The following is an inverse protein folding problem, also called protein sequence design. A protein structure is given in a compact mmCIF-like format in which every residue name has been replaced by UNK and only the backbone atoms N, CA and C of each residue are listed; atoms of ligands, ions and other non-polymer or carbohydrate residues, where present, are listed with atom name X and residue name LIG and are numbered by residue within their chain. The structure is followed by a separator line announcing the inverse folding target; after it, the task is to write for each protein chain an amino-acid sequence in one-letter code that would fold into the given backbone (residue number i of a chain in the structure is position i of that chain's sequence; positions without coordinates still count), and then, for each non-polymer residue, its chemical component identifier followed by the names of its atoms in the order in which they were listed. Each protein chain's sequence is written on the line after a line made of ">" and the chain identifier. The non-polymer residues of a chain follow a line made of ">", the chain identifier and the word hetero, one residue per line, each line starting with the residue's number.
data_IF_315177659329
#
_entry.id   IF_315177659329
#
_cell.length_a   1.000
_cell.length_b   1.000
_cell.length_c   1.000
_cell.angle_alpha   90.00
_cell.angle_beta   90.00
_cell.angle_gamma   90.00
#
_symmetry.space_group_name_H-M   'P 1'
#
loop_
_entity.id
_entity.type
_entity.pdbx_description
1 polymer ?
#
# COMPACT_ATOMS: atom_id res chain seq x y z
N UNK A 1 -22.38 -18.20 -22.43
CA UNK A 1 -21.13 -18.00 -21.69
C UNK A 1 -19.70 -17.24 -21.44
N UNK A 2 -20.26 -15.88 -22.03
CA UNK A 2 -20.05 -14.40 -21.76
C UNK A 2 -20.42 -13.81 -20.51
N UNK A 3 -20.81 -14.37 -19.76
CA UNK A 3 -21.80 -13.88 -18.35
C UNK A 3 -20.85 -14.35 -16.85
N UNK A 4 -19.78 -15.10 -16.67
CA UNK A 4 -19.23 -15.61 -15.60
C UNK A 4 -17.63 -15.11 -15.45
N UNK A 5 -17.64 -14.67 -16.78
CA UNK A 5 -15.81 -13.77 -16.96
C UNK A 5 -16.22 -12.68 -16.19
N UNK A 6 -17.11 -11.53 -15.36
CA UNK A 6 -17.12 -10.34 -14.69
C UNK A 6 -16.44 -10.60 -13.30
N UNK A 7 -16.65 -11.56 -12.77
CA UNK A 7 -16.43 -11.27 -11.18
C UNK A 7 -14.96 -12.23 -10.49
N UNK A 8 -13.21 -11.87 -11.13
CA UNK A 8 -12.63 -11.71 -10.73
C UNK A 8 -12.00 -10.34 -9.83
N UNK A 9 -13.15 -10.14 -8.77
CA UNK A 9 -11.95 -9.16 -8.24
C UNK A 9 -10.45 -9.14 -8.26
N UNK A 10 -9.62 -8.18 -8.54
CA UNK A 10 -7.84 -7.98 -8.89
C UNK A 10 -7.65 -7.53 -7.76
N UNK A 11 -6.74 -8.34 -7.03
CA UNK A 11 -6.24 -7.78 -6.15
C UNK A 11 -4.59 -7.28 -6.19
N UNK A 12 -4.48 -6.26 -5.92
CA UNK A 12 -3.59 -5.22 -5.34
C UNK A 12 -2.37 -5.04 -4.77
N UNK A 13 -1.38 -4.46 -4.89
CA UNK A 13 -0.49 -4.15 -3.88
C UNK A 13 0.27 -2.99 -4.03
N UNK A 14 -0.29 -2.18 -3.11
CA UNK A 14 0.45 -0.88 -3.38
C UNK A 14 1.73 -0.26 -2.49
N UNK A 15 2.53 0.24 -3.06
CA UNK A 15 3.97 0.96 -2.16
C UNK A 15 3.93 2.35 -2.33
N UNK A 16 3.45 3.27 -1.08
CA UNK A 16 3.32 4.95 -1.45
C UNK A 16 4.28 5.36 -0.32
N UNK A 17 5.09 6.41 -1.06
CA UNK A 17 6.14 7.10 0.19
C UNK A 17 5.27 8.31 0.10
N UNK A 18 4.99 8.81 1.48
CA UNK A 18 4.05 9.80 1.28
C UNK A 18 4.78 10.61 2.80
N UNK A 19 4.80 12.35 2.30
CA UNK A 19 4.59 13.11 3.64
C UNK A 19 3.55 13.15 4.16
N UNK A 20 3.66 13.35 5.60
CA UNK A 20 2.25 13.63 6.36
C UNK A 20 2.52 14.85 7.33
N UNK A 21 1.55 15.55 7.52
CA UNK A 21 1.66 16.60 8.32
C UNK A 21 0.52 16.49 9.57
N UNK A 22 0.52 16.60 10.51
CA UNK A 22 -0.93 16.91 11.08
C UNK A 22 -0.81 15.59 12.01
N UNK A 23 -1.93 15.44 13.15
CA UNK A 23 -2.51 14.69 13.64
C UNK A 23 -3.64 13.62 13.52
N UNK A 24 -3.36 12.12 13.75
CA UNK A 24 -3.51 11.28 12.89
C UNK A 24 -5.41 11.02 13.73
N UNK A 25 -5.43 12.11 14.75
CA UNK A 25 -6.36 12.36 15.84
C UNK A 25 -7.82 12.34 14.52
N UNK A 26 -8.34 12.02 14.37
CA UNK A 26 -10.00 12.18 13.84
C UNK A 26 -10.76 13.15 14.70
N UNK A 27 -10.31 13.22 15.70
CA UNK A 27 -11.48 13.97 16.46
C UNK A 27 -10.68 15.59 16.64
N UNK A 28 -9.91 16.03 16.13
CA UNK A 28 -9.64 16.94 16.17
C UNK A 28 -9.82 17.88 14.82
N UNK A 29 -10.47 19.17 14.85
CA UNK A 29 -10.78 19.45 13.13
C UNK A 29 -9.26 20.45 13.05
N UNK A 30 -8.21 19.46 12.62
CA UNK A 30 -6.91 20.13 12.38
C UNK A 30 -6.33 19.80 11.02
N UNK A 31 -5.60 20.35 10.10
CA UNK A 31 -5.64 20.34 8.80
C UNK A 31 -4.51 18.92 9.05
N UNK A 32 -5.01 17.89 8.17
CA UNK A 32 -4.56 16.19 7.90
C UNK A 32 -3.73 16.47 6.66
N UNK A 33 -2.49 16.80 6.42
CA UNK A 33 -1.97 17.13 5.04
C UNK A 33 -1.21 15.68 4.92
N UNK A 34 -1.54 15.20 3.56
CA UNK A 34 -0.93 13.70 3.41
C UNK A 34 -0.53 14.08 1.49
N UNK A 35 0.82 14.17 1.36
CA UNK A 35 1.72 14.58 -0.09
C UNK A 35 2.09 12.76 -0.56
N UNK A 36 1.14 12.37 -1.04
CA UNK A 36 2.34 10.91 -2.17
C UNK A 36 3.33 11.66 -2.53
N UNK A 37 4.49 11.00 -2.57
CA UNK A 37 6.08 11.64 -2.99
C UNK A 37 6.07 10.75 -4.42
N UNK A 38 5.78 9.43 -3.68
CA UNK A 38 5.84 7.78 -4.98
C UNK A 38 4.81 7.30 -4.94
N UNK A 39 4.64 6.43 -5.56
CA UNK A 39 3.48 4.71 -5.48
C UNK A 39 3.72 4.43 -6.49
N UNK A 40 3.64 3.34 -6.45
CA UNK A 40 4.21 1.84 -7.44
C UNK A 40 2.76 0.97 -6.38
N UNK A 41 2.36 0.16 -7.62
CA UNK A 41 1.30 -0.96 -7.31
C UNK A 41 1.73 -2.22 -8.39
N UNK A 42 1.74 -3.14 -7.62
CA UNK A 42 1.55 -4.86 -8.23
C UNK A 42 0.48 -5.70 -8.31
N UNK A 43 -0.28 -6.43 -9.55
CA UNK A 43 -1.21 -6.55 -9.27
C UNK A 43 -0.69 -8.30 -9.33
N UNK A 44 -1.25 -8.96 -8.10
CA UNK A 44 -0.53 -10.06 -7.87
C UNK A 44 -1.94 -11.03 -8.18
N UNK A 45 -3.07 -10.91 -8.23
CA UNK A 45 -3.92 -11.59 -8.88
C UNK A 45 -4.97 -10.65 -10.09
N UNK A 46 -5.46 -11.35 -11.04
CA UNK A 46 -4.99 -12.54 -11.44
C UNK A 46 -3.31 -12.60 -11.79
N UNK A 47 -2.52 -13.44 -11.41
CA UNK A 47 -1.36 -13.14 -11.67
C UNK A 47 -0.99 -12.23 -12.64
N UNK A 48 -0.44 -11.73 -12.81
CA UNK A 48 0.20 -10.92 -14.02
C UNK A 48 1.88 -10.40 -14.46
N UNK A 49 2.32 -10.45 -13.06
CA UNK A 49 4.03 -11.01 -13.02
C UNK A 49 4.52 -11.56 -11.59
N UNK A 50 5.93 -12.57 -11.95
CA UNK A 50 6.24 -13.34 -11.21
C UNK A 50 7.72 -12.14 -10.91
N UNK A 51 7.75 -12.11 -9.63
CA UNK A 51 8.80 -11.34 -9.26
C UNK A 51 9.75 -12.44 -9.47
N UNK A 52 11.37 -12.46 -8.97
CA UNK A 52 12.57 -13.19 -8.77
C UNK A 52 12.41 -13.54 -7.28
N UNK A 53 12.01 -14.65 -6.79
CA UNK A 53 11.73 -15.61 -5.62
C UNK A 53 13.04 -15.37 -4.87
N UNK A 54 12.63 -14.86 -3.72
CA UNK A 54 13.88 -14.49 -2.36
C UNK A 54 13.74 -16.43 -1.36
N UNK A 55 14.89 -16.36 -1.03
CA UNK A 55 14.74 -17.62 0.10
C UNK A 55 13.25 -17.83 0.97
N UNK A 56 13.31 -16.25 1.60
CA UNK A 56 11.69 -15.77 2.24
C UNK A 56 10.82 -15.88 1.24
N UNK A 57 10.69 -16.02 0.67
CA UNK A 57 9.18 -16.02 -0.59
C UNK A 57 9.07 -17.81 -0.46
N UNK A 58 10.33 -18.30 -0.71
CA UNK A 58 10.05 -19.72 -0.98
C UNK A 58 9.76 -20.65 0.20
N UNK A 59 10.05 -19.43 1.40
CA UNK A 59 10.14 -20.27 2.30
C UNK A 59 8.31 -19.84 3.26
N UNK A 60 7.88 -18.92 2.89
CA UNK A 60 6.37 -18.20 3.16
C UNK A 60 5.45 -19.50 2.32
N UNK A 61 5.71 -19.54 0.99
CA UNK A 61 4.81 -20.28 -0.25
C UNK A 61 4.77 -21.91 0.25
N UNK A 62 5.62 -22.46 0.85
CA UNK A 62 5.65 -23.82 1.25
C UNK A 62 4.53 -23.70 3.15
N UNK A 63 4.90 -22.42 3.27
CA UNK A 63 4.15 -22.59 4.40
C UNK A 63 2.40 -22.14 4.48
N UNK A 64 2.03 -20.87 3.40
CA UNK A 64 1.03 -20.86 3.00
C UNK A 64 -0.02 -21.27 1.94
N UNK A 65 0.64 -22.11 1.49
CA UNK A 65 0.26 -22.89 0.40
C UNK A 65 -0.26 -22.74 -0.99
N UNK A 66 -1.27 -23.14 -1.73
CA UNK A 66 -1.56 -23.02 -3.03
C UNK A 66 -1.94 -21.70 -4.00
N UNK A 67 -2.82 -21.17 -2.78
CA UNK A 67 -2.80 -19.18 -2.79
C UNK A 67 -2.03 -18.54 -2.19
N UNK A 68 -1.04 -18.70 -2.37
CA UNK A 68 0.55 -18.22 -1.89
C UNK A 68 1.09 -17.38 -3.41
N UNK A 69 0.69 -15.89 -3.06
CA UNK A 69 1.15 -14.97 -4.65
C UNK A 69 2.26 -14.29 -4.23
N UNK A 70 3.39 -14.21 -4.54
CA UNK A 70 5.02 -13.34 -4.22
C UNK A 70 4.49 -11.79 -5.05
N UNK A 71 4.97 -11.02 -4.17
CA UNK A 71 5.29 -9.84 -4.68
C UNK A 71 6.49 -9.42 -4.21
N UNK A 72 7.51 -8.10 -5.38
CA UNK A 72 8.53 -7.27 -4.66
C UNK A 72 8.20 -5.77 -5.79
N UNK A 73 8.46 -4.92 -4.51
CA UNK A 73 8.79 -3.22 -4.79
C UNK A 73 10.10 -3.56 -4.96
N UNK A 74 10.95 -2.68 -6.24
CA UNK A 74 11.95 -1.81 -6.31
C UNK A 74 11.81 -0.45 -5.85
N UNK A 75 12.24 -0.24 -4.94
CA UNK A 75 12.40 1.34 -4.50
C UNK A 75 13.12 2.68 -4.84
N UNK A 76 12.88 3.16 -5.43
CA UNK A 76 13.95 4.26 -6.19
C UNK A 76 14.76 5.09 -5.45
N UNK A 77 16.19 4.93 -5.55
CA UNK A 77 17.10 5.78 -4.31
C UNK A 77 17.10 7.12 -4.47
N UNK A 78 16.54 7.61 -5.00
CA UNK A 78 16.56 9.52 -4.65
C UNK A 78 14.87 9.50 -3.55
N UNK A 79 14.13 8.67 -3.15
CA UNK A 79 13.44 8.69 -2.31
C UNK A 79 13.81 9.60 -0.86
N UNK A 80 13.19 9.92 0.10
CA UNK A 80 13.64 10.30 1.46
C UNK A 80 13.65 9.16 2.15
N UNK A 81 14.37 8.81 3.23
CA UNK A 81 13.91 7.56 4.22
C UNK A 81 13.01 8.15 4.93
N UNK A 82 12.33 6.97 5.89
CA UNK A 82 11.27 7.37 6.90
C UNK A 82 11.88 7.89 7.94
N UNK A 83 10.89 9.29 8.26
CA UNK A 83 11.77 10.00 9.28
C UNK A 83 10.47 10.63 9.40
N UNK A 84 10.70 10.90 10.78
CA UNK A 84 9.87 11.23 11.41
C UNK A 84 10.10 12.79 12.65
N UNK A 85 9.23 13.90 12.59
CA UNK A 85 9.39 14.86 13.54
C UNK A 85 8.50 14.96 14.69
N UNK A 86 8.53 14.55 15.83
CA UNK A 86 7.63 14.85 16.74
C UNK A 86 7.51 16.03 17.70
N UNK A 87 6.72 16.94 17.71
CA UNK A 87 6.68 17.93 18.50
C UNK A 87 6.99 17.97 20.18
N UNK A 88 7.59 18.74 20.52
CA UNK A 88 8.05 19.01 21.95
C UNK A 88 6.82 19.26 22.34
N UNK A 89 6.83 19.51 23.83
CA UNK A 89 5.70 19.22 25.16
C UNK A 89 5.07 20.47 24.79
N UNK A 90 6.26 21.77 24.44
CA UNK A 90 5.32 23.38 24.52
C UNK A 90 5.60 23.53 22.92
N UNK A 91 5.63 22.87 21.98
CA UNK A 91 5.10 22.98 20.24
C UNK A 91 4.15 23.05 19.86
N UNK A 92 3.96 23.99 19.69
CA UNK A 92 2.49 24.41 19.04
C UNK A 92 2.29 23.62 17.58
N UNK A 93 3.40 22.83 16.66
CA UNK A 93 3.65 22.52 15.70
C UNK A 93 2.83 20.80 15.77
N UNK A 94 2.16 20.53 14.40
CA UNK A 94 2.30 19.30 14.36
C UNK A 94 2.62 18.10 14.24
N UNK A 95 3.12 16.58 14.16
CA UNK A 95 3.60 15.97 13.86
C UNK A 95 3.83 15.81 12.56
N UNK A 96 4.67 15.60 12.04
CA UNK A 96 5.12 15.61 10.60
C UNK A 96 6.42 14.59 10.58
N UNK A 97 6.30 13.77 8.85
CA UNK A 97 7.06 12.92 8.78
C UNK A 97 7.14 12.52 7.37
N UNK A 98 7.69 11.56 7.14
CA UNK A 98 7.99 10.65 5.77
C UNK A 98 7.83 9.06 5.98
N UNK A 99 7.12 8.68 5.53
CA UNK A 99 6.24 7.11 5.56
C UNK A 99 6.51 6.50 4.77
N UNK A 100 6.49 5.01 4.58
CA UNK A 100 6.22 4.10 3.18
C UNK A 100 5.11 3.19 3.88
N UNK A 101 4.31 3.29 2.93
CA UNK A 101 2.93 2.55 3.55
C UNK A 101 2.71 1.06 2.58
N UNK A 102 2.81 0.15 3.11
CA UNK A 102 2.27 -1.28 1.96
C UNK A 102 0.79 -1.14 2.32
N UNK A 103 0.36 -1.38 1.26
CA UNK A 103 -1.38 -2.05 1.62
C UNK A 103 -1.49 -3.07 0.19
N UNK A 104 -2.35 -4.16 0.95
CA UNK A 104 -3.36 -5.06 -0.34
C UNK A 104 -4.83 -4.74 -0.20
N UNK A 105 -5.01 -4.89 -1.62
CA UNK A 105 -6.65 -4.34 -1.43
C UNK A 105 -7.72 -4.88 -2.72
N UNK A 106 -8.33 -5.33 -3.12
CA UNK A 106 -9.36 -5.75 -4.33
C UNK A 106 -9.85 -4.73 -5.27
N UNK A 107 -9.67 -4.39 -6.17
CA UNK A 107 -9.98 -3.40 -6.85
C UNK A 107 -10.52 -3.78 -8.55
N UNK A 108 -11.05 -3.25 -9.23
CA UNK A 108 -11.47 -3.60 -10.23
C UNK A 108 -10.45 -3.00 -11.26
N UNK A 109 -9.83 -1.57 -10.76
CA UNK A 109 -8.84 -0.76 -11.38
C UNK A 109 -7.32 -0.45 -10.21
N UNK A 110 -6.56 -0.15 -11.13
CA UNK A 110 -5.14 -0.23 -10.20
C UNK A 110 -5.18 0.98 -9.05
N UNK A 111 -5.79 2.20 -8.99
CA UNK A 111 -5.68 3.20 -8.47
C UNK A 111 -6.33 3.20 -7.60
N UNK A 112 -7.60 2.54 -7.84
CA UNK A 112 -8.79 2.51 -7.04
C UNK A 112 -8.49 1.53 -5.55
N UNK A 113 -7.87 2.31 -4.58
CA UNK A 113 -7.34 1.42 -3.41
C UNK A 113 -8.42 2.03 -2.72
N UNK A 114 -8.81 2.62 -2.42
CA UNK A 114 -10.44 2.80 -1.22
C UNK A 114 -11.62 2.62 -2.22
N UNK A 115 -11.61 1.38 -3.42
CA UNK A 115 -13.15 1.10 -4.07
C UNK A 115 -14.14 0.49 -2.76
N UNK A 116 -14.90 0.66 -2.86
CA UNK A 116 -15.65 -1.06 -1.62
C UNK A 116 -16.28 -1.36 -2.61
N UNK A 117 -15.89 -2.74 -2.42
CA UNK A 117 -16.44 -3.89 -3.54
C UNK A 117 -17.70 -4.68 -2.47
N UNK A 118 -19.05 -4.38 -3.10
CA UNK A 118 -19.56 -5.30 -2.46
C UNK A 118 -19.62 -6.96 -3.02
N UNK A 119 -19.38 -7.48 -1.67
CA UNK A 119 -19.65 -9.00 -1.68
C UNK A 119 -21.59 -9.37 -2.23
N UNK A 120 -21.56 -10.03 -2.93
CA UNK A 120 -22.99 -10.53 -3.33
C UNK A 120 -22.96 -11.66 -3.14
#
# INVERSE_FOLDING_TARGET
>A
MQVMMNYVSTVFVQLACAFRYGTDDLDVMGLCFRKDIWISHVQIYPECHKPTLTEMHNTLMKKTGDNSYPFTFEIASNLPCSVSLQPGADDKGKACGVDFEVKAYLANEKCSANETIDKK
#
